data_IF_412305349952
#
_entry.id   IF_412305349952
#
_cell.length_a   1.000
_cell.length_b   1.000
_cell.length_c   1.000
_cell.angle_alpha   90.00
_cell.angle_beta   90.00
_cell.angle_gamma   90.00
#
_symmetry.space_group_name_H-M   'P 1'
#
loop_
_entity.id
_entity.type
_entity.pdbx_description
1 polymer ?
#
# COMPACT_ATOMS: atom_id res chain seq x y z
N UNK A 1 13.39 -5.98 -18.17
CA UNK A 1 12.89 -5.46 -16.76
C UNK A 1 11.68 -4.53 -17.34
N UNK A 2 10.45 -4.17 -16.83
CA UNK A 2 9.38 -3.30 -17.09
C UNK A 2 9.65 -2.03 -16.56
N UNK A 3 9.86 -0.98 -17.55
CA UNK A 3 9.44 0.11 -17.16
C UNK A 3 8.78 0.79 -16.49
N UNK A 4 8.75 1.22 -14.98
CA UNK A 4 7.89 1.83 -14.22
C UNK A 4 7.93 3.04 -14.08
N UNK A 5 6.36 3.33 -15.17
CA UNK A 5 6.21 5.57 -15.53
C UNK A 5 6.17 5.73 -14.14
N UNK A 6 6.21 7.10 -13.86
CA UNK A 6 5.61 7.93 -12.27
C UNK A 6 4.28 7.49 -12.20
N UNK A 7 3.57 8.02 -13.76
CA UNK A 7 2.59 7.12 -13.30
C UNK A 7 1.46 6.40 -13.30
N UNK A 8 2.32 4.88 -13.39
CA UNK A 8 1.66 3.35 -12.84
C UNK A 8 1.79 3.41 -11.61
N UNK A 9 3.39 3.79 -11.06
CA UNK A 9 3.53 3.81 -9.56
C UNK A 9 2.31 4.65 -8.40
N UNK A 10 1.86 5.87 -9.66
CA UNK A 10 0.97 6.37 -8.85
C UNK A 10 -0.43 5.95 -8.52
N UNK A 11 -0.93 5.47 -9.28
CA UNK A 11 -2.19 4.60 -9.93
C UNK A 11 -1.71 3.66 -8.70
N UNK A 12 -1.17 2.68 -8.80
CA UNK A 12 -1.05 1.27 -7.65
C UNK A 12 -0.76 2.13 -6.24
N UNK A 13 0.18 2.99 -5.97
CA UNK A 13 -0.24 4.17 -4.71
C UNK A 13 -1.54 4.43 -4.34
N UNK A 14 -2.44 4.78 -4.85
CA UNK A 14 -3.45 5.03 -4.63
C UNK A 14 -4.31 4.09 -4.60
N UNK A 15 -4.47 3.01 -5.47
CA UNK A 15 -4.92 1.65 -4.96
C UNK A 15 -4.68 0.71 -3.65
N UNK A 16 -3.71 0.83 -3.28
CA UNK A 16 -2.88 0.53 -1.85
C UNK A 16 -3.60 1.59 -0.81
N UNK A 17 -3.92 2.64 -0.86
CA UNK A 17 -4.57 3.73 -0.49
C UNK A 17 -5.82 3.51 -0.20
N UNK A 18 -6.77 3.20 -1.10
CA UNK A 18 -8.19 2.77 -1.18
C UNK A 18 -8.78 1.18 -0.25
N UNK A 19 -7.31 0.70 -0.45
CA UNK A 19 -7.75 -0.34 0.28
C UNK A 19 -7.44 -0.34 2.08
N UNK A 20 -6.75 0.32 2.17
CA UNK A 20 -5.92 0.69 3.64
C UNK A 20 -7.05 1.65 4.15
N UNK A 21 -7.89 2.78 3.15
CA UNK A 21 -9.04 3.18 4.23
C UNK A 21 -9.96 2.80 4.03
N UNK A 22 -10.27 1.85 3.28
CA UNK A 22 -11.57 0.88 3.17
C UNK A 22 -11.03 -0.18 4.72
N UNK A 23 -9.87 -0.70 4.78
CA UNK A 23 -9.58 -1.61 6.01
C UNK A 23 -10.17 -0.57 7.33
N UNK A 24 -9.30 0.57 7.15
CA UNK A 24 -9.49 1.57 8.42
C UNK A 24 -11.09 1.86 8.66
N UNK A 25 -11.67 2.10 7.94
CA UNK A 25 -13.01 3.25 7.92
C UNK A 25 -13.17 4.25 7.96
N UNK A 26 -11.56 5.14 7.37
CA UNK A 26 -11.68 5.73 7.40
C UNK A 26 -10.18 6.42 6.71
N UNK A 27 -9.83 7.72 6.88
CA UNK A 27 -8.62 8.42 6.79
C UNK A 27 -7.23 7.83 6.95
N UNK A 28 -6.70 7.36 5.86
CA UNK A 28 -5.01 6.77 6.25
C UNK A 28 -4.32 7.49 7.16
N UNK A 29 -3.34 7.40 8.31
CA UNK A 29 -2.40 7.72 8.67
C UNK A 29 -1.24 8.39 8.23
N UNK A 30 -1.19 10.05 8.56
CA UNK A 30 0.03 10.40 7.86
C UNK A 30 1.23 9.37 7.85
N UNK A 31 1.64 8.83 8.64
CA UNK A 31 2.98 8.19 8.59
C UNK A 31 3.30 6.23 8.18
N UNK A 32 1.93 6.42 8.01
CA UNK A 32 1.27 4.98 7.17
C UNK A 32 1.55 5.66 5.58
N UNK A 33 0.59 6.38 5.31
CA UNK A 33 1.07 7.21 3.71
C UNK A 33 2.08 7.20 3.56
N UNK A 34 3.31 7.63 4.43
CA UNK A 34 5.09 7.67 4.19
C UNK A 34 5.50 6.79 4.24
N UNK A 35 5.05 5.59 4.78
CA UNK A 35 5.77 4.23 4.57
C UNK A 35 5.60 3.63 3.09
N UNK A 36 3.90 3.66 3.04
CA UNK A 36 3.59 3.65 1.33
C UNK A 36 4.24 4.10 0.34
N UNK A 37 4.51 5.37 0.29
CA UNK A 37 5.64 6.14 -0.49
C UNK A 37 7.36 5.86 -0.71
N UNK A 38 7.36 5.08 0.60
CA UNK A 38 8.45 4.60 0.01
C UNK A 38 9.19 3.22 0.06
N UNK A 39 7.84 2.35 -0.33
CA UNK A 39 7.91 1.40 -1.15
C UNK A 39 7.68 0.97 -2.65
N UNK A 40 8.54 0.41 -3.41
CA UNK A 40 8.57 0.23 -4.57
C UNK A 40 7.52 -0.09 -5.29
N UNK A 41 7.19 -0.25 -6.60
CA UNK A 41 6.08 -0.86 -7.59
C UNK A 41 5.57 -2.07 -6.90
N UNK A 42 6.62 -3.02 -6.73
CA UNK A 42 6.43 -4.63 -6.79
C UNK A 42 5.85 -4.73 -5.18
N UNK A 43 6.69 -3.98 -4.30
CA UNK A 43 6.42 -4.05 -2.55
C UNK A 43 5.29 -3.47 -2.39
N UNK A 44 4.24 -2.49 -3.39
CA UNK A 44 2.93 -2.20 -3.28
C UNK A 44 1.82 -3.15 -3.62
N UNK A 45 2.29 -3.73 -4.87
CA UNK A 45 1.32 -5.09 -5.68
C UNK A 45 1.10 -6.11 -4.46
N UNK A 46 2.55 -6.60 -3.80
CA UNK A 46 2.41 -7.65 -2.64
C UNK A 46 1.56 -7.26 -1.56
N UNK A 47 1.82 -5.96 -1.38
CA UNK A 47 0.87 -5.40 -0.04
C UNK A 47 -0.58 -4.96 -0.28
N UNK A 48 -0.87 -4.58 -1.55
CA UNK A 48 -2.30 -4.89 -2.35
C UNK A 48 -3.26 -5.89 -1.70
N UNK A 49 -2.07 -6.98 -2.46
CA UNK A 49 -2.84 -8.52 -2.35
C UNK A 49 -2.86 -8.73 -0.86
N UNK A 50 -1.61 -8.59 -0.03
CA UNK A 50 -1.76 -8.86 1.10
C UNK A 50 -3.05 -8.40 1.93
N UNK A 51 -3.58 -6.88 2.00
CA UNK A 51 -4.46 -6.44 2.25
C UNK A 51 -5.81 -7.03 2.19
N UNK A 52 -6.01 -7.20 0.93
CA UNK A 52 -6.74 -7.81 0.22
C UNK A 52 -7.29 -9.07 0.83
N UNK A 53 -6.25 -10.05 1.00
CA UNK A 53 -6.26 -11.02 1.72
C UNK A 53 -6.80 -11.22 3.26
N UNK A 54 -6.56 -10.38 4.22
CA UNK A 54 -5.78 -10.37 5.76
C UNK A 54 -6.75 -9.23 6.11
N UNK A 55 -7.25 -8.29 5.22
CA UNK A 55 -8.56 -7.12 5.68
C UNK A 55 -7.58 -6.16 7.08
N UNK A 56 -6.07 -6.77 7.13
CA UNK A 56 -5.51 -6.56 8.60
C UNK A 56 -4.41 -5.13 8.04
N UNK A 57 -4.64 -4.14 8.65
CA UNK A 57 -2.68 -3.59 8.25
C UNK A 57 -1.97 -3.64 9.27
N UNK A 58 -2.22 -4.11 10.43
CA UNK A 58 -1.44 -4.28 11.62
C UNK A 58 -0.61 -5.51 11.53
N UNK A 59 -1.01 -6.70 10.45
CA UNK A 59 -0.34 -7.89 10.50
C UNK A 59 0.56 -7.54 8.80
N UNK A 60 0.52 -6.41 8.15
CA UNK A 60 1.24 -6.17 6.81
C UNK A 60 2.48 -5.01 7.97
N UNK A 61 1.99 -4.35 8.57
CA UNK A 61 3.31 -3.31 8.80
C UNK A 61 4.55 -4.56 10.25
N UNK A 62 4.11 -5.32 10.45
CA UNK A 62 4.72 -5.77 11.67
C UNK A 62 5.58 -6.60 10.86
N UNK A 63 5.98 -6.98 9.40
CA UNK A 63 6.86 -7.38 8.64
C UNK A 63 8.11 -5.90 7.70
N UNK A 64 7.66 -4.52 7.99
CA UNK A 64 8.52 -4.33 7.54
C UNK A 64 9.54 -3.40 9.09
N UNK A 65 8.89 -4.06 9.86
CA UNK A 65 10.17 -3.81 11.35
C UNK A 65 10.69 -4.58 11.60
#
# INVERSE_FOLDING_TARGET
>A
MRQITPQQYEERFEAVLDIAESILGGSVPALLISQLRAMSYDELGRLAMQLSETRSIEQCLSRLS
#
